data_IF_611460490819
#
_entry.id   IF_611460490819
#
_cell.length_a   1.000
_cell.length_b   1.000
_cell.length_c   1.000
_cell.angle_alpha   90.00
_cell.angle_beta   90.00
_cell.angle_gamma   90.00
#
_symmetry.space_group_name_H-M   'P 1'
#
loop_
_entity.id
_entity.type
_entity.pdbx_description
1 polymer ?
#
# COMPACT_ATOMS: atom_id res chain seq x y z
N UNK A 1 10.76 21.18 -2.71
CA UNK A 1 9.26 21.33 -2.79
C UNK A 1 9.66 22.07 -4.55
N UNK A 2 8.35 21.72 -5.60
CA UNK A 2 8.76 22.11 -6.80
C UNK A 2 7.58 23.48 -6.55
N UNK A 3 8.37 24.90 -7.22
CA UNK A 3 7.65 25.99 -7.41
C UNK A 3 6.32 25.80 -8.97
N UNK A 4 5.09 26.32 -8.56
CA UNK A 4 4.52 25.93 -10.05
C UNK A 4 4.06 27.10 -9.75
N UNK A 5 4.16 27.87 -10.78
CA UNK A 5 3.42 29.05 -11.31
C UNK A 5 1.77 28.91 -11.22
N UNK A 6 1.29 29.38 -10.20
CA UNK A 6 -0.71 29.54 -10.37
C UNK A 6 -1.42 29.77 -11.88
N UNK A 7 -0.72 30.28 -12.88
CA UNK A 7 -1.32 30.14 -14.31
C UNK A 7 -1.00 29.21 -14.97
N UNK A 8 -0.35 28.35 -14.61
CA UNK A 8 0.28 26.74 -15.06
C UNK A 8 -0.64 25.68 -14.31
N UNK A 9 -1.66 25.97 -13.44
CA UNK A 9 -2.78 24.86 -12.94
C UNK A 9 -3.96 25.04 -13.90
N UNK A 10 -4.37 24.46 -14.90
CA UNK A 10 -5.28 24.70 -15.88
C UNK A 10 -6.51 24.37 -15.23
N UNK A 11 -6.75 23.19 -14.17
CA UNK A 11 -8.08 22.45 -14.20
C UNK A 11 -8.09 22.56 -12.48
N UNK A 12 -9.42 22.78 -11.85
CA UNK A 12 -9.60 22.93 -10.67
C UNK A 12 -10.80 21.65 -10.22
N UNK A 13 -10.48 20.77 -9.22
CA UNK A 13 -11.22 19.35 -8.78
C UNK A 13 -11.48 19.77 -7.65
N UNK A 14 -12.72 19.83 -7.19
CA UNK A 14 -13.33 19.80 -5.55
C UNK A 14 -13.75 18.39 -5.12
N UNK A 15 -13.32 17.90 -4.36
CA UNK A 15 -13.46 16.80 -3.48
C UNK A 15 -13.16 16.47 -1.65
N UNK A 16 -14.35 15.78 -1.10
CA UNK A 16 -13.89 15.75 0.18
C UNK A 16 -13.09 15.12 0.88
N UNK A 17 -12.60 14.01 -0.06
CA UNK A 17 -11.54 13.13 0.38
C UNK A 17 -10.92 13.02 -1.00
N UNK A 18 -9.32 13.14 -1.00
CA UNK A 18 -8.61 12.70 -2.10
C UNK A 18 -8.06 11.94 -1.49
N UNK A 19 -8.13 10.59 -2.35
CA UNK A 19 -6.99 9.22 -2.09
C UNK A 19 -5.57 9.51 -3.63
N UNK A 20 -4.53 9.24 -2.82
CA UNK A 20 -3.00 10.01 -4.25
C UNK A 20 -2.68 8.11 -4.10
N UNK A 21 -2.65 7.51 -5.34
CA UNK A 21 -2.48 6.23 -5.88
C UNK A 21 -3.34 5.05 -5.33
N UNK A 22 -3.37 4.28 -6.91
CA UNK A 22 -4.93 3.40 -6.92
C UNK A 22 -3.75 1.89 -6.81
N UNK A 23 -2.59 1.70 -5.78
CA UNK A 23 -2.37 0.51 -5.27
C UNK A 23 -3.28 -0.36 -4.32
N UNK A 24 -2.90 -1.52 -3.87
CA UNK A 24 -3.64 -1.97 -2.65
C UNK A 24 -4.14 -1.33 -1.86
N UNK A 25 -2.73 -0.30 -0.99
CA UNK A 25 -3.72 0.70 -0.04
C UNK A 25 -5.19 1.94 -0.72
N UNK A 26 -4.86 2.44 -1.76
CA UNK A 26 -5.61 3.30 -2.18
C UNK A 26 -6.73 2.46 -3.03
N UNK A 27 -7.13 1.66 -3.33
CA UNK A 27 -8.40 0.57 -3.77
C UNK A 27 -8.86 0.26 -2.68
N UNK A 28 -8.41 -0.44 -1.66
CA UNK A 28 -8.85 -0.78 -0.37
C UNK A 28 -9.73 0.51 -0.09
N UNK A 29 -9.19 1.73 0.21
CA UNK A 29 -9.94 2.80 0.40
C UNK A 29 -11.33 3.15 -0.13
N UNK A 30 -10.48 3.41 -1.47
CA UNK A 30 -11.74 3.61 -2.73
C UNK A 30 -12.86 2.83 -2.71
N UNK A 31 -12.50 1.24 -2.30
CA UNK A 31 -13.86 0.84 -2.21
C UNK A 31 -14.81 0.39 -1.41
N UNK A 32 -13.73 0.92 -0.08
CA UNK A 32 -14.77 1.46 0.81
C UNK A 32 -15.46 2.58 1.10
N UNK A 33 -14.90 3.85 0.55
CA UNK A 33 -15.45 4.65 0.23
C UNK A 33 -16.49 4.69 -0.74
N UNK A 34 -16.46 4.16 -1.25
CA UNK A 34 -17.67 4.38 -2.32
C UNK A 34 -18.79 3.46 -1.74
N UNK A 35 -18.85 1.93 -1.02
CA UNK A 35 -19.64 1.44 -0.34
C UNK A 35 -20.06 1.99 0.88
N UNK A 36 -20.02 3.47 1.36
CA UNK A 36 -20.47 4.06 2.19
C UNK A 36 -21.28 5.38 1.29
N UNK A 37 -20.42 5.49 0.41
CA UNK A 37 -21.46 6.56 -0.41
C UNK A 37 -20.44 7.92 0.02
N UNK A 38 -18.98 8.12 0.25
CA UNK A 38 -18.69 9.08 0.37
C UNK A 38 -18.20 10.11 -0.77
N UNK A 39 -17.86 11.19 -0.54
CA UNK A 39 -17.40 11.94 -2.30
C UNK A 39 -16.35 12.18 -1.51
N UNK A 40 -15.47 11.24 -2.87
CA UNK A 40 -14.10 11.21 -2.75
C UNK A 40 -13.65 11.21 -4.44
N UNK A 41 -12.38 11.48 -4.77
CA UNK A 41 -11.38 11.34 -5.98
C UNK A 41 -10.38 10.28 -5.74
N UNK A 42 -9.98 9.71 -6.25
CA UNK A 42 -8.90 8.83 -6.43
C UNK A 42 -7.82 9.29 -7.68
N UNK A 43 -6.51 9.67 -7.78
CA UNK A 43 -5.45 9.86 -8.95
C UNK A 43 -4.51 8.79 -8.78
N UNK A 44 -4.03 8.74 -9.83
CA UNK A 44 -3.15 7.35 -10.37
C UNK A 44 -1.80 8.32 -11.42
N UNK A 45 -0.82 7.75 -10.90
CA UNK A 45 0.49 7.98 -12.15
C UNK A 45 0.80 7.71 -13.10
N UNK A 46 0.07 6.01 -13.07
CA UNK A 46 -0.01 5.30 -14.01
C UNK A 46 -1.64 4.97 -14.78
N UNK A 47 -1.46 4.51 -16.28
CA UNK A 47 -2.27 4.21 -16.90
C UNK A 47 -3.77 3.31 -16.18
N UNK A 48 -2.95 2.54 -15.22
CA UNK A 48 -3.80 1.29 -14.48
C UNK A 48 -3.86 1.23 -13.15
N UNK A 49 -4.51 0.41 -12.72
CA UNK A 49 -4.44 -0.06 -11.16
C UNK A 49 -3.08 -0.60 -11.04
N UNK A 50 -2.69 -0.89 -9.46
CA UNK A 50 -1.12 -1.61 -9.70
C UNK A 50 -1.26 -2.28 -8.26
N UNK A 51 -1.71 -3.93 -9.10
CA UNK A 51 -1.59 -5.02 -7.94
C UNK A 51 0.16 -5.86 -8.04
N UNK A 52 0.51 -4.95 -6.88
CA UNK A 52 1.94 -5.38 -6.67
C UNK A 52 2.50 -6.50 -5.84
N UNK A 53 1.35 -7.05 -4.72
CA UNK A 53 1.13 -7.47 -3.72
C UNK A 53 -0.32 -8.66 -3.85
N UNK A 54 0.12 -9.96 -3.74
CA UNK A 54 -1.37 -10.92 -3.84
C UNK A 54 -1.76 -11.26 -2.71
N UNK A 55 -0.55 -11.12 -1.81
CA UNK A 55 -1.06 -11.98 -0.28
C UNK A 55 -1.27 -10.27 0.53
N UNK A 56 -2.35 -10.78 1.02
CA UNK A 56 -2.97 -9.93 2.52
C UNK A 56 -2.65 -10.07 3.78
N UNK A 57 -2.13 -9.68 4.40
CA UNK A 57 -2.13 -10.24 5.53
C UNK A 57 -3.40 -9.52 6.34
N UNK A 58 -3.67 -10.50 7.19
CA UNK A 58 -5.00 -10.32 8.05
C UNK A 58 -5.29 -10.76 9.77
N UNK A 59 -5.62 -10.28 10.84
CA UNK A 59 -5.59 -10.99 11.94
C UNK A 59 -6.70 -11.28 12.31
N UNK A 60 -6.80 -12.58 12.50
CA UNK A 60 -8.49 -13.09 13.06
C UNK A 60 -9.36 -12.87 11.99
N UNK A 61 -9.70 -12.81 10.99
CA UNK A 61 -10.10 -13.14 9.58
C UNK A 61 -10.78 -14.34 9.15
N UNK A 62 -11.11 -14.47 8.38
CA UNK A 62 -12.28 -15.41 7.96
C UNK A 62 -11.62 -16.91 7.91
N UNK A 63 -10.49 -17.16 7.78
CA UNK A 63 -9.62 -18.15 7.48
C UNK A 63 -9.05 -18.58 8.73
N UNK A 64 -8.96 -17.84 9.41
CA UNK A 64 -8.06 -18.49 11.09
C UNK A 64 -10.12 -18.87 11.90
N UNK A 65 -10.56 -17.73 11.52
CA UNK A 65 -11.60 -18.25 12.18
C UNK A 65 -12.76 -19.32 12.11
N UNK A 66 -12.25 -20.01 10.55
CA UNK A 66 -12.58 -21.01 10.03
C UNK A 66 -12.07 -22.36 10.73
N UNK A 67 -10.93 -22.27 11.09
CA UNK A 67 -10.30 -22.93 11.66
C UNK A 67 -10.11 -23.11 13.28
N UNK A 68 -10.97 -21.56 14.13
CA UNK A 68 -10.96 -22.16 15.18
C UNK A 68 -9.60 -21.34 15.83
N UNK A 69 -8.67 -20.85 15.30
CA UNK A 69 -7.73 -20.08 15.50
C UNK A 69 -7.98 -18.57 15.91
N UNK A 70 -7.67 -18.29 17.34
CA UNK A 70 -7.26 -16.76 17.91
C UNK A 70 -5.63 -16.60 18.00
N UNK A 71 -5.86 -15.48 17.66
CA UNK A 71 -4.21 -14.93 18.08
C UNK A 71 -4.34 -14.37 19.39
N UNK A 72 -3.01 -14.73 20.02
CA UNK A 72 -3.09 -13.45 21.07
C UNK A 72 -2.35 -12.53 20.44
N UNK A 73 -3.15 -11.36 20.64
CA UNK A 73 -2.70 -9.91 20.17
C UNK A 73 -1.41 -9.27 20.41
N UNK A 74 -1.42 -9.40 21.95
CA UNK A 74 -0.50 -8.40 22.53
C UNK A 74 0.81 -9.37 22.37
N UNK A 75 0.87 -10.82 22.56
CA UNK A 75 2.25 -12.07 21.58
C UNK A 75 2.43 -11.11 20.25
N UNK A 76 1.78 -11.25 19.38
CA UNK A 76 1.67 -10.65 18.04
C UNK A 76 2.26 -9.12 18.18
N UNK A 77 1.89 -8.22 18.74
CA UNK A 77 2.30 -7.20 18.57
C UNK A 77 3.95 -7.32 19.34
N UNK A 78 4.45 -7.80 20.12
CA UNK A 78 5.33 -8.58 20.64
C UNK A 78 6.31 -8.80 19.58
N UNK A 79 6.35 -9.81 19.17
CA UNK A 79 6.80 -10.39 18.15
C UNK A 79 7.44 -9.55 16.98
N UNK A 80 6.02 -8.51 16.38
CA UNK A 80 6.48 -8.08 15.12
C UNK A 80 7.57 -7.11 15.49
N UNK A 81 7.39 -5.99 16.71
CA UNK A 81 7.89 -5.20 17.54
C UNK A 81 9.59 -5.70 17.53
N UNK A 82 9.71 -7.19 18.07
CA UNK A 82 11.02 -7.70 18.12
C UNK A 82 11.14 -7.93 16.76
N UNK A 83 11.22 -8.38 15.57
CA UNK A 83 11.50 -8.64 14.24
C UNK A 83 11.29 -7.50 13.28
N UNK A 84 10.85 -6.60 14.25
CA UNK A 84 11.53 -4.70 13.32
C UNK A 84 12.45 -4.33 14.25
N UNK A 85 13.05 -5.08 14.85
CA UNK A 85 14.23 -4.65 16.05
C UNK A 85 13.64 -3.57 16.53
N UNK A 86 12.44 -3.01 17.09
CA UNK A 86 11.97 -1.61 17.96
C UNK A 86 11.48 -0.48 16.77
N UNK A 87 11.86 -1.01 15.88
CA UNK A 87 11.87 0.15 14.66
C UNK A 87 10.07 0.39 14.10
N UNK A 88 9.57 -0.03 14.50
CA UNK A 88 8.24 -0.17 14.32
C UNK A 88 7.26 1.07 15.13
N UNK A 89 6.28 1.93 14.55
CA UNK A 89 5.28 2.41 15.52
C UNK A 89 4.35 1.41 15.73
N UNK A 90 4.58 0.89 17.23
CA UNK A 90 3.45 -0.04 17.50
C UNK A 90 1.89 0.53 17.80
N UNK A 91 1.65 1.80 17.59
CA UNK A 91 0.19 2.22 17.53
C UNK A 91 -0.25 2.04 16.02
N UNK A 92 0.91 2.38 15.03
CA UNK A 92 0.13 1.69 13.57
C UNK A 92 -0.05 -0.12 13.41
N UNK A 93 1.13 -0.89 13.58
CA UNK A 93 1.09 -2.09 14.19
C UNK A 93 -0.05 -2.36 14.67
N UNK A 94 -0.57 -1.75 15.71
CA UNK A 94 -1.95 -1.91 16.86
C UNK A 94 -3.39 -1.81 15.92
N UNK A 95 -3.17 -0.72 15.11
CA UNK A 95 -4.47 -0.74 14.50
C UNK A 95 -4.31 -1.61 13.11
N UNK A 96 -3.42 -1.94 12.51
CA UNK A 96 -3.58 -3.11 11.91
C UNK A 96 -4.18 -4.64 12.38
N UNK A 97 -3.46 -4.81 13.71
CA UNK A 97 -3.49 -6.25 14.77
C UNK A 97 -5.06 -6.05 14.94
N UNK A 98 -5.99 -4.92 15.45
CA UNK A 98 -7.13 -4.49 15.17
C UNK A 98 -8.31 -4.63 14.50
N UNK A 99 -7.54 -4.12 12.83
CA UNK A 99 -8.79 -3.87 11.79
C UNK A 99 -8.57 -4.21 11.05
N UNK A 100 -7.61 -5.40 10.65
CA UNK A 100 -7.62 -6.08 9.07
C UNK A 100 -8.16 -6.99 9.15
N UNK A 101 -8.94 -7.95 10.39
CA UNK A 101 -9.73 -8.83 10.23
C UNK A 101 -10.86 -8.32 9.79
N UNK A 102 -11.50 -6.88 9.79
CA UNK A 102 -12.82 -6.55 9.29
C UNK A 102 -12.75 -6.05 7.87
N UNK A 103 -11.11 -5.43 7.70
CA UNK A 103 -10.97 -5.11 6.36
C UNK A 103 -10.91 -6.12 5.38
N UNK A 104 -10.38 -7.60 5.48
CA UNK A 104 -10.16 -8.85 4.83
C UNK A 104 -11.55 -9.32 4.84
N UNK A 105 -12.60 -8.98 5.53
CA UNK A 105 -14.11 -9.63 5.57
C UNK A 105 -14.58 -8.83 4.25
N UNK A 106 -14.46 -7.52 4.37
CA UNK A 106 -14.92 -6.69 3.67
C UNK A 106 -14.61 -6.74 2.17
N UNK A 107 -13.40 -7.34 2.02
CA UNK A 107 -12.52 -7.57 0.44
C UNK A 107 -13.11 -8.97 0.05
N UNK A 108 -13.36 -9.82 0.79
CA UNK A 108 -13.62 -11.16 0.66
C UNK A 108 -15.44 -10.93 0.14
N UNK A 109 -16.02 -10.27 0.39
CA UNK A 109 -17.31 -9.79 0.30
C UNK A 109 -17.60 -9.23 -1.30
N UNK A 110 -16.57 -8.79 -1.52
CA UNK A 110 -16.39 -8.23 -2.76
C UNK A 110 -16.20 -8.74 -3.77
N UNK A 111 -15.07 -9.44 -3.73
CA UNK A 111 -13.98 -10.76 -3.75
C UNK A 111 -15.22 -11.59 -4.49
N UNK A 112 -15.78 -12.49 -3.75
CA UNK A 112 -16.30 -13.99 -3.16
C UNK A 112 -17.83 -13.26 -4.02
N UNK A 113 -18.74 -12.48 -3.07
CA UNK A 113 -20.16 -12.42 -3.19
C UNK A 113 -20.77 -11.92 -4.51
N UNK A 114 -19.96 -10.77 -4.40
CA UNK A 114 -19.87 -10.27 -5.79
C UNK A 114 -19.68 -10.42 -7.42
N UNK A 115 -18.64 -11.08 -7.46
CA UNK A 115 -17.50 -11.38 -8.69
C UNK A 115 -17.30 -12.96 -8.88
N UNK A 116 -17.08 -13.67 -7.81
CA UNK A 116 -17.27 -15.03 -7.65
C UNK A 116 -16.00 -15.73 -7.42
N UNK A 117 -14.63 -14.40 -7.38
CA UNK A 117 -13.50 -14.92 -7.03
C UNK A 117 -12.87 -15.30 -5.57
N UNK A 118 -12.72 -16.80 -5.18
CA UNK A 118 -12.66 -17.49 -4.45
C UNK A 118 -11.25 -16.34 -3.47
N UNK A 119 -11.48 -16.12 -2.34
CA UNK A 119 -10.12 -15.64 -1.57
C UNK A 119 -10.07 -17.22 -0.96
N UNK A 120 -8.74 -17.57 -0.64
CA UNK A 120 -7.70 -18.32 -0.11
C UNK A 120 -6.85 -17.70 0.95
N UNK A 121 -7.36 -18.63 1.97
CA UNK A 121 -5.96 -18.32 3.53
C UNK A 121 -5.19 -19.68 3.11
N UNK A 122 -3.75 -18.76 2.98
CA UNK A 122 -2.65 -19.46 1.82
C UNK A 122 -2.01 -20.43 2.99
N UNK A 123 -2.07 -21.06 3.75
CA UNK A 123 -1.77 -21.75 5.10
C UNK A 123 -2.43 -22.51 5.33
N UNK A 124 -4.19 -22.37 5.03
CA UNK A 124 -5.03 -23.16 5.80
C UNK A 124 -4.57 -24.55 6.03
N UNK A 125 -5.04 -25.09 5.24
CA UNK A 125 -5.23 -26.87 5.20
C UNK A 125 -3.82 -27.98 5.20
N UNK A 126 -2.95 -26.98 4.34
CA UNK A 126 -1.79 -27.45 4.26
C UNK A 126 -0.63 -27.04 5.65
N UNK A 127 -0.70 -26.21 6.27
CA UNK A 127 -0.11 -25.90 7.33
C UNK A 127 -0.24 -26.12 8.94
N UNK A 128 -0.52 -27.46 8.83
CA UNK A 128 0.42 -27.54 10.31
C UNK A 128 1.87 -26.96 10.30
N UNK A 129 2.16 -25.68 9.78
CA UNK A 129 3.41 -25.46 10.78
C UNK A 129 3.74 -26.36 11.40
N UNK A 130 5.02 -26.26 10.79
CA UNK A 130 5.41 -27.56 11.47
C UNK A 130 6.05 -27.12 12.81
N UNK A 131 6.01 -27.79 14.18
CA UNK A 131 6.55 -27.62 15.06
C UNK A 131 7.92 -27.52 15.36
N UNK A 132 8.81 -28.13 14.59
CA UNK A 132 9.92 -27.98 14.12
C UNK A 132 10.17 -26.56 13.64
N UNK A 133 9.05 -25.60 13.18
CA UNK A 133 9.65 -24.23 12.67
C UNK A 133 9.09 -23.47 14.23
N UNK A 134 9.05 -24.21 15.31
CA UNK A 134 8.49 -23.62 16.67
C UNK A 134 9.50 -22.90 17.21
N UNK A 135 10.85 -22.89 16.85
CA UNK A 135 12.37 -22.73 17.69
C UNK A 135 12.55 -21.37 16.48
N UNK A 136 11.82 -21.10 15.92
CA UNK A 136 11.80 -19.52 15.00
C UNK A 136 10.78 -18.52 15.75
N UNK A 137 9.79 -18.95 16.05
CA UNK A 137 8.95 -17.92 17.05
C UNK A 137 7.70 -17.49 15.97
N UNK A 138 7.90 -18.10 14.60
CA UNK A 138 7.29 -17.83 13.56
C UNK A 138 5.36 -18.19 13.67
N UNK A 139 5.60 -18.84 14.71
CA UNK A 139 4.22 -19.53 14.76
C UNK A 139 3.09 -18.56 14.83
N UNK A 140 3.23 -17.56 14.83
CA UNK A 140 2.11 -16.07 15.30
C UNK A 140 1.57 -15.03 13.88
N UNK A 141 2.78 -15.87 12.94
CA UNK A 141 3.30 -13.96 12.49
C UNK A 141 2.84 -14.85 10.73
N UNK A 142 3.20 -15.83 10.51
CA UNK A 142 2.99 -16.32 9.00
C UNK A 142 1.99 -17.13 8.52
N UNK A 143 1.52 -18.26 9.19
CA UNK A 143 0.48 -19.09 8.61
C UNK A 143 -1.25 -18.92 9.06
N UNK A 144 -1.77 -17.49 9.94
CA UNK A 144 -2.64 -17.77 10.45
C UNK A 144 -3.12 -15.88 9.79
N UNK A 145 -2.22 -15.10 8.63
CA UNK A 145 -2.50 -13.98 8.55
C UNK A 145 -2.27 -14.01 7.03
N UNK A 146 -2.17 -14.87 6.37
CA UNK A 146 -2.46 -14.86 5.24
C UNK A 146 -3.29 -15.00 4.11
N UNK A 147 -3.85 -14.01 3.31
CA UNK A 147 -4.83 -14.36 2.09
C UNK A 147 -4.61 -13.95 0.84
N UNK A 148 -5.23 -14.80 0.06
CA UNK A 148 -4.67 -14.82 -1.44
C UNK A 148 -6.06 -14.89 -2.28
N UNK A 149 -6.01 -14.29 -3.47
CA UNK A 149 -7.32 -15.15 -4.52
C UNK A 149 -6.75 -15.83 -5.33
N UNK A 150 -7.75 -16.45 -5.76
CA UNK A 150 -8.01 -18.12 -6.96
C UNK A 150 -7.44 -16.85 -8.18
N UNK A 151 -6.27 -17.41 -8.35
CA UNK A 151 -5.96 -16.82 -9.52
C UNK A 151 -6.42 -17.37 -11.29
N UNK A 152 -6.93 -18.46 -10.68
CA UNK A 152 -7.75 -19.19 -11.75
C UNK A 152 -8.44 -18.40 -12.66
N UNK A 153 -9.43 -17.58 -12.29
CA UNK A 153 -9.78 -16.71 -12.55
C UNK A 153 -9.20 -15.20 -13.38
N UNK A 154 -8.26 -15.60 -13.52
CA UNK A 154 -7.13 -14.25 -14.34
C UNK A 154 -7.37 -13.08 -13.86
N UNK A 155 -8.60 -12.55 -12.85
CA UNK A 155 -8.66 -11.66 -12.42
C UNK A 155 -7.89 -10.94 -11.52
N UNK A 156 -6.91 -9.84 -11.39
CA UNK A 156 -6.55 -9.07 -10.43
C UNK A 156 -7.10 -8.64 -9.28
N UNK A 157 -6.93 -8.25 -8.17
CA UNK A 157 -7.50 -7.67 -7.18
C UNK A 157 -8.09 -6.48 -7.18
N UNK A 158 -7.36 -5.72 -7.45
CA UNK A 158 -7.35 -3.76 -7.68
C UNK A 158 -8.07 -3.63 -8.79
N UNK A 159 -7.91 -4.73 -10.10
CA UNK A 159 -9.02 -4.41 -11.05
C UNK A 159 -10.65 -4.38 -11.19
N UNK A 160 -10.93 -5.89 -10.14
CA UNK A 160 -12.11 -5.86 -9.58
C UNK A 160 -12.64 -5.10 -8.72
N UNK A 161 -11.75 -4.27 -7.75
CA UNK A 161 -12.21 -2.83 -6.74
C UNK A 161 -12.21 -1.86 -7.83
N UNK A 162 -11.94 -1.86 -9.28
CA UNK A 162 -12.15 -0.87 -9.92
C UNK A 162 -13.23 -0.61 -10.49
N UNK A 163 -13.50 -2.08 -10.94
CA UNK A 163 -15.23 -2.37 -11.75
C UNK A 163 -16.02 -2.16 -10.65
N UNK A 164 -15.54 -2.50 -9.03
CA UNK A 164 -16.79 -2.50 -7.81
C UNK A 164 -16.63 -0.86 -8.22
N UNK A 165 -15.83 0.33 -7.67
CA UNK A 165 -16.10 1.34 -7.42
C UNK A 165 -16.68 2.50 -8.94
N UNK A 166 -16.14 1.58 -10.13
CA UNK A 166 -17.02 1.98 -11.21
C UNK A 166 -18.27 1.97 -11.67
N UNK A 167 -18.93 0.77 -11.12
CA UNK A 167 -20.74 0.07 -10.99
C UNK A 167 -21.40 0.78 -9.68
N UNK A 168 -20.55 1.69 -8.83
CA UNK A 168 -21.45 2.96 -7.90
C UNK A 168 -20.88 4.03 -8.25
N UNK A 169 -20.66 4.41 -9.77
CA UNK A 169 -20.34 5.71 -10.14
C UNK A 169 -19.11 6.27 -9.64
N UNK A 170 -17.88 5.85 -9.53
CA UNK A 170 -16.96 6.47 -9.04
C UNK A 170 -15.86 5.85 -10.09
N UNK A 171 -14.52 6.76 -10.32
CA UNK A 171 -13.73 6.21 -10.97
C UNK A 171 -11.75 6.69 -10.49
N UNK A 172 -10.60 6.31 -11.68
CA UNK A 172 -9.56 6.82 -10.98
C UNK A 172 -9.05 7.76 -12.49
N UNK A 173 -8.61 8.86 -11.98
CA UNK A 173 -8.15 9.93 -12.64
C UNK A 173 -6.28 9.29 -12.65
N UNK A 174 -6.62 8.45 -13.82
CA UNK A 174 -5.21 8.11 -14.21
C UNK A 174 -4.29 9.06 -14.74
N UNK A 175 -3.00 8.48 -14.78
CA UNK A 175 -1.93 9.06 -15.67
C UNK A 175 -1.84 10.59 -15.21
N UNK A 176 -2.16 10.63 -13.34
CA UNK A 176 -2.45 12.05 -12.67
C UNK A 176 -1.14 11.47 -11.53
N UNK A 177 0.04 12.20 -11.32
CA UNK A 177 0.95 12.56 -10.60
C UNK A 177 0.80 13.46 -9.52
N UNK A 178 1.34 12.91 -7.97
CA UNK A 178 1.22 14.20 -7.12
C UNK A 178 2.56 15.19 -7.46
N UNK A 179 2.49 16.55 -7.59
CA UNK A 179 3.20 17.32 -7.69
C UNK A 179 3.67 17.76 -6.05
N UNK A 180 2.62 18.22 -5.40
CA UNK A 180 3.03 18.75 -3.98
C UNK A 180 1.62 18.66 -3.30
N UNK A 181 1.67 19.20 -2.00
CA UNK A 181 0.83 19.25 -1.12
C UNK A 181 0.11 20.54 -0.80
N UNK A 182 -0.99 21.59 -0.91
CA UNK A 182 -0.90 22.70 -0.21
C UNK A 182 -1.71 22.75 1.02
N UNK A 183 -1.66 24.23 1.58
CA UNK A 183 -1.91 23.70 3.20
C UNK A 183 -2.31 25.80 3.48
N UNK A 184 -3.69 25.45 4.30
CA UNK A 184 -4.13 26.66 4.53
C UNK A 184 -3.26 27.62 5.23
N UNK A 185 -3.12 28.90 5.80
CA UNK A 185 -2.46 29.35 6.60
C UNK A 185 -2.23 28.95 8.48
N UNK A 186 -2.85 27.75 8.43
CA UNK A 186 -3.22 27.16 9.73
C UNK A 186 -2.13 25.97 9.72
N UNK A 187 -1.56 25.28 8.63
CA UNK A 187 -0.52 24.28 7.70
C UNK A 187 -1.65 22.80 7.83
N UNK A 188 -3.01 23.33 8.26
CA UNK A 188 -3.64 22.33 7.62
C UNK A 188 -3.92 21.62 5.57
N UNK A 189 -3.17 20.47 5.52
CA UNK A 189 -3.71 19.96 4.08
C UNK A 189 -4.80 20.54 3.63
N UNK A 190 -4.96 21.02 2.50
CA UNK A 190 -6.21 21.10 2.24
C UNK A 190 -6.59 20.87 0.60
N UNK A 191 -5.57 20.11 0.17
CA UNK A 191 -5.56 19.19 -1.28
C UNK A 191 -3.94 19.39 -2.12
N UNK A 192 -3.83 19.39 -3.21
CA UNK A 192 -2.84 18.84 -3.85
C UNK A 192 -2.69 19.76 -5.29
N UNK A 193 -1.21 20.35 -5.45
CA UNK A 193 -1.09 20.36 -6.99
C UNK A 193 -0.51 18.77 -7.43
N UNK A 194 -1.33 18.53 -7.88
CA UNK A 194 -1.15 16.78 -9.70
C UNK A 194 -0.38 17.77 -10.71
N UNK A 195 0.19 16.27 -11.91
CA UNK A 195 0.50 16.26 -13.17
C UNK A 195 -0.17 15.88 -13.57
N UNK A 196 -0.48 15.92 -15.13
CA UNK A 196 -0.49 15.10 -16.15
C UNK A 196 0.52 14.58 -16.45
N UNK A 197 0.92 13.56 -16.54
CA UNK A 197 2.12 12.41 -17.08
C UNK A 197 1.80 12.29 -18.93
N UNK A 198 0.84 12.70 -19.07
CA UNK A 198 0.68 12.57 -20.81
C UNK A 198 1.16 14.30 -21.60
N UNK A 199 0.96 15.24 -20.39
CA UNK A 199 1.03 16.15 -21.44
C UNK A 199 1.55 17.24 -20.43
N UNK A 200 2.19 17.11 -19.20
CA UNK A 200 2.84 18.12 -18.36
C UNK A 200 1.75 18.82 -17.57
N UNK A 201 0.82 19.13 -17.92
CA UNK A 201 -0.03 20.28 -17.16
C UNK A 201 -0.39 19.97 -15.68
N UNK A 202 -1.03 20.84 -15.17
CA UNK A 202 -1.07 21.02 -13.62
C UNK A 202 -2.74 21.12 -13.14
N UNK A 203 -3.28 20.07 -12.72
CA UNK A 203 -4.51 20.14 -11.91
C UNK A 203 -4.29 20.04 -10.49
N UNK A 204 -5.37 20.99 -9.78
CA UNK A 204 -5.55 21.19 -8.41
C UNK A 204 -6.37 20.67 -7.81
N UNK A 205 -6.66 19.78 -6.85
CA UNK A 205 -7.56 18.83 -6.21
C UNK A 205 -7.48 19.53 -4.76
N UNK A 206 -8.80 20.29 -4.88
CA UNK A 206 -9.49 20.44 -3.05
C UNK A 206 -9.85 19.27 -2.40
N UNK A 207 -9.42 19.05 -1.25
CA UNK A 207 -10.41 18.35 -0.20
C UNK A 207 -10.61 18.46 0.80
N UNK A 208 -11.87 18.78 0.74
CA UNK A 208 -12.45 19.25 1.97
C UNK A 208 -12.36 18.38 2.90
N UNK A 209 -11.83 17.62 3.43
CA UNK A 209 -11.70 16.56 4.83
C UNK A 209 -10.46 16.28 4.83
N UNK A 210 -9.59 15.89 3.59
CA UNK A 210 -8.40 15.46 3.70
C UNK A 210 -7.97 14.52 3.05
N UNK A 211 -6.62 14.38 2.71
CA UNK A 211 -5.68 13.66 1.79
C UNK A 211 -5.59 12.25 2.35
N UNK A 212 -5.33 11.28 1.71
CA UNK A 212 -4.94 10.15 2.03
C UNK A 212 -3.46 9.50 0.42
N UNK A 213 -2.63 9.78 1.57
CA UNK A 213 -1.60 9.44 1.15
C UNK A 213 -1.19 7.44 0.66
N UNK A 214 -1.78 7.47 -0.60
CA UNK A 214 -1.40 5.84 -0.86
C UNK A 214 -0.19 5.39 -2.26
N UNK A 215 0.91 6.62 -2.08
CA UNK A 215 2.09 6.42 -3.12
C UNK A 215 2.64 5.45 -3.31
N UNK A 216 2.68 4.27 -2.30
CA UNK A 216 3.61 3.53 -2.22
C UNK A 216 5.06 4.24 -1.42
N UNK A 217 6.40 3.36 -1.79
CA UNK A 217 7.59 3.91 -1.13
C UNK A 217 8.32 4.65 -1.97
N UNK A 218 9.88 4.74 -1.88
CA UNK A 218 11.22 4.81 -2.46
C UNK A 218 11.81 4.03 -3.26
N UNK A 219 11.70 2.92 -3.26
CA UNK A 219 12.89 1.69 -3.96
C UNK A 219 12.80 1.84 -4.98
N UNK A 220 12.37 2.60 -6.19
CA UNK A 220 12.64 3.35 -7.64
C UNK A 220 13.55 4.42 -7.40
N UNK A 221 13.62 5.44 -6.30
CA UNK A 221 13.90 6.42 -6.20
C UNK A 221 16.02 5.72 -6.25
N UNK A 222 17.20 6.05 -7.00
CA UNK A 222 17.88 6.04 -5.98
C UNK A 222 18.64 6.73 -5.81
N UNK A 223 18.51 8.17 -5.48
CA UNK A 223 19.30 8.94 -4.82
C UNK A 223 18.61 8.68 -3.02
N UNK A 224 17.29 8.51 -2.71
CA UNK A 224 16.46 7.98 -1.45
C UNK A 224 17.16 7.26 -1.10
N UNK A 225 16.97 5.89 -1.99
CA UNK A 225 17.55 4.92 -1.07
C UNK A 225 19.00 4.86 -1.05
N UNK A 226 20.26 5.41 -1.27
CA UNK A 226 21.28 5.79 -0.96
C UNK A 226 21.32 6.53 0.26
N UNK A 227 20.52 7.75 0.48
CA UNK A 227 20.48 8.48 1.10
C UNK A 227 20.04 8.39 2.61
N UNK A 228 18.22 7.42 2.61
CA UNK A 228 17.76 6.97 3.62
C UNK A 228 17.86 5.38 3.78
N UNK A 229 18.44 4.95 3.12
CA UNK A 229 18.21 3.06 2.89
C UNK A 229 19.75 2.74 2.83
N UNK A 230 21.02 3.23 2.86
CA UNK A 230 22.48 3.11 3.12
C UNK A 230 22.14 1.38 3.53
N UNK A 231 21.79 0.91 4.09
CA UNK A 231 22.14 -0.66 4.42
C UNK A 231 21.75 -1.62 3.13
N UNK A 232 19.87 -0.89 2.42
CA UNK A 232 19.60 -1.60 1.78
C UNK A 232 20.85 -1.51 0.42
N UNK A 233 21.33 -0.54 0.09
CA UNK A 233 22.38 0.05 -1.17
C UNK A 233 23.45 -0.77 -0.87
N UNK A 234 23.94 -1.59 0.26
CA UNK A 234 25.30 -2.01 0.71
C UNK A 234 25.53 -3.27 0.20
N UNK A 235 24.09 -3.81 0.45
CA UNK A 235 23.99 -5.35 0.69
C UNK A 235 23.34 -6.31 -0.61
N UNK A 236 22.93 -5.43 -1.53
CA UNK A 236 21.81 -5.53 -2.63
C UNK A 236 22.20 -4.55 -3.80
N UNK A 237 22.70 -5.07 -5.21
CA UNK A 237 22.46 -3.99 -6.39
C UNK A 237 21.40 -4.19 -6.85
N UNK A 238 20.34 -4.80 -6.37
CA UNK A 238 18.77 -4.77 -6.96
C UNK A 238 17.44 -4.11 -6.16
N UNK A 239 16.93 -3.59 -6.27
CA UNK A 239 16.43 -2.89 -5.59
C UNK A 239 14.47 -2.72 -6.11
N UNK A 240 14.10 -2.98 -6.94
CA UNK A 240 12.73 -2.75 -6.96
C UNK A 240 11.84 -3.55 -7.71
N UNK A 241 10.67 -3.78 -6.52
CA UNK A 241 9.80 -4.18 -7.15
C UNK A 241 8.95 -3.28 -7.93
N UNK A 242 9.43 -2.09 -8.08
CA UNK A 242 8.32 -1.14 -8.15
C UNK A 242 9.35 -0.12 -8.61
N UNK A 243 9.40 0.18 -10.08
CA UNK A 243 10.52 1.20 -10.41
C UNK A 243 9.61 2.40 -10.33
N UNK A 244 8.05 2.78 -10.13
CA UNK A 244 7.23 3.70 -10.01
C UNK A 244 7.39 3.81 -8.60
N UNK A 245 7.73 3.49 -7.47
CA UNK A 245 7.45 3.95 -6.32
C UNK A 245 8.91 4.76 -6.16
N UNK A 246 8.63 5.79 -6.69
CA UNK A 246 10.24 7.06 -6.48
C UNK A 246 9.67 8.01 -5.20
N UNK A 247 8.83 7.53 -4.52
CA UNK A 247 9.03 8.59 -2.93
C UNK A 247 8.12 9.99 -3.27
N UNK A 248 7.01 10.01 -4.34
CA UNK A 248 6.36 11.42 -4.25
C UNK A 248 5.64 12.02 -3.13
N UNK A 249 4.67 10.51 -2.37
CA UNK A 249 4.31 11.03 -1.38
C UNK A 249 4.88 11.29 -0.12
N UNK A 250 5.97 10.31 0.38
CA UNK A 250 7.20 10.39 1.26
C UNK A 250 7.13 12.37 1.08
N UNK A 251 8.41 12.70 -0.22
CA UNK A 251 8.85 13.82 -0.21
C UNK A 251 7.61 14.89 0.33
N UNK A 252 6.03 15.06 -0.64
CA UNK A 252 5.67 16.24 -0.21
C UNK A 252 5.01 16.00 1.22
N UNK A 253 4.65 14.97 1.69
CA UNK A 253 4.43 15.01 2.75
C UNK A 253 5.32 16.00 3.94
N UNK A 254 6.93 15.37 3.55
CA UNK A 254 8.26 15.97 4.33
C UNK A 254 8.09 17.60 3.85
N UNK A 255 7.80 18.06 2.93
CA UNK A 255 8.10 19.26 2.81
C UNK A 255 6.84 20.16 2.88
N UNK A 256 5.75 19.01 3.17
CA UNK A 256 4.15 19.84 4.01
C UNK A 256 4.78 20.19 5.66
N UNK A 257 5.89 19.19 6.07
CA UNK A 257 6.18 19.93 7.12
C UNK A 257 6.04 18.63 8.49
N UNK A 258 5.67 17.27 7.46
CA UNK A 258 5.66 15.57 8.20
C UNK A 258 7.06 15.39 9.02
N UNK A 259 7.01 14.57 9.82
CA UNK A 259 8.16 13.62 10.29
C UNK A 259 8.57 12.83 9.81
N UNK A 260 9.73 12.36 9.13
CA UNK A 260 10.06 11.62 8.62
C UNK A 260 10.60 10.22 9.57
N UNK A 261 10.52 9.20 9.36
CA UNK A 261 11.19 8.13 10.49
C UNK A 261 13.22 8.53 10.15
N UNK A 262 13.49 8.20 11.15
CA UNK A 262 15.18 8.52 11.26
C UNK A 262 15.60 7.49 10.63
N UNK A 263 15.44 6.05 10.90
CA UNK A 263 15.72 4.69 10.28
C UNK A 263 15.28 4.37 9.25
N UNK A 264 15.46 4.15 8.27
CA UNK A 264 14.73 3.22 6.81
C UNK A 264 15.11 1.99 7.77
N UNK A 265 13.86 1.33 7.19
CA UNK A 265 14.05 -0.36 7.53
C UNK A 265 13.23 -1.12 6.57
N UNK A 266 14.38 -1.24 5.37
CA UNK A 266 14.18 -2.13 4.16
C UNK A 266 13.54 -3.43 4.51
N UNK A 267 12.90 -3.95 3.52
CA UNK A 267 12.00 -5.28 3.82
C UNK A 267 13.34 -6.04 2.53
N UNK A 268 14.02 -6.65 3.15
CA UNK A 268 14.92 -7.58 2.25
C UNK A 268 14.33 -9.23 2.36
N UNK A 269 14.00 -9.18 0.88
CA UNK A 269 13.64 -10.46 0.46
C UNK A 269 15.07 -11.29 0.04
N UNK A 270 14.63 -12.75 0.74
CA UNK A 270 16.26 -13.45 0.39
C UNK A 270 15.93 -14.36 -0.46
N UNK A 271 15.63 -13.55 -1.65
CA UNK A 271 15.73 -14.71 -3.03
C UNK A 271 16.16 -14.34 -3.87
N UNK A 272 17.20 -14.36 -3.72
CA UNK A 272 18.20 -14.14 -5.01
C UNK A 272 19.68 -14.16 -4.92
N UNK A 273 20.27 -15.46 -5.43
CA UNK A 273 21.34 -15.03 -6.26
C UNK A 273 22.17 -14.20 -7.27
N UNK A 274 22.56 -13.06 -7.32
CA UNK A 274 22.92 -12.30 -8.31
C UNK A 274 24.33 -12.53 -8.68
N UNK A 275 24.82 -13.16 -9.92
CA UNK A 275 26.20 -13.09 -10.14
C UNK A 275 27.22 -12.15 -10.20
N UNK A 276 28.03 -11.86 -9.98
CA UNK A 276 29.07 -11.04 -9.57
C UNK A 276 29.38 -10.15 -10.96
N UNK A 277 29.06 -8.83 -10.99
CA UNK A 277 28.89 -7.85 -11.79
C UNK A 277 27.26 -7.60 -12.43
N UNK A 278 26.43 -8.43 -12.01
CA UNK A 278 24.85 -8.27 -12.77
C UNK A 278 24.16 -7.09 -11.65
N UNK A 279 23.73 -5.94 -12.11
CA UNK A 279 22.82 -5.67 -11.57
C UNK A 279 21.67 -6.65 -10.93
N UNK A 280 21.36 -6.75 -9.72
CA UNK A 280 20.34 -7.51 -9.06
C UNK A 280 18.90 -6.84 -9.83
N UNK A 281 18.58 -7.96 -10.44
CA UNK A 281 17.05 -8.17 -10.63
C UNK A 281 16.22 -8.85 -10.24
N UNK A 282 15.23 -9.36 -10.00
CA UNK A 282 14.42 -10.47 -9.66
C UNK A 282 14.84 -11.11 -10.58
N UNK A 283 15.35 -12.14 -10.06
CA UNK A 283 15.93 -13.35 -10.18
C UNK A 283 14.91 -14.25 -10.47
N UNK A 284 13.47 -14.20 -10.99
CA UNK A 284 12.57 -15.57 -11.10
C UNK A 284 13.06 -16.39 -10.99
N UNK A 285 12.91 -17.39 -9.85
CA UNK A 285 13.44 -18.96 -9.77
C UNK A 285 12.42 -19.96 -10.42
#
# INVERSE_FOLDING_TARGET
EPDIDEAAITETVDTDILIVGAGNGGMGAAAYAAAHGLNFRVIEQNGNVQDTRHWVGAVDGFGAQAQGIKMDRAKLLSEISRYASGKCDQRVVKTWINESGEMIEFIRSIMEDKYGVKMVYTYGDEAKWPAENAEHNTDYMYPEIEYTYDRSSGAARNELLLDYIRELGYDVDFKTSLAKLEKDSTGRITGIIAQSTEDDHFIRYNANKGVLLACGGFPGNPYMMEQLDPLGTSVTTACSYSPADKGYGIRAAVWAGANFDKEAAPMLFDRGIVAPGVDGGYVAS
#
